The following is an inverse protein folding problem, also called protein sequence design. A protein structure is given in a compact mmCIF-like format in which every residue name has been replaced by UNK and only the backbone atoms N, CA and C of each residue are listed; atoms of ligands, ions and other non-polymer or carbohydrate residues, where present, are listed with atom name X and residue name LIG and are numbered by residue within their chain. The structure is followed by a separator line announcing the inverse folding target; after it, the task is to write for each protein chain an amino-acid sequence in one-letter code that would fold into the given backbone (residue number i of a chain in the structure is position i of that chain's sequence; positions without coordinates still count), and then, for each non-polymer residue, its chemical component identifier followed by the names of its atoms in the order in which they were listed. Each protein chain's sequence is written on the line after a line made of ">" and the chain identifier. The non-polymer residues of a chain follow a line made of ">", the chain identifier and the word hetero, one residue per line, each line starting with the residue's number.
data_IF_724815062138
#
_entry.id   IF_724815062138
#
_cell.length_a   1.000
_cell.length_b   1.000
_cell.length_c   1.000
_cell.angle_alpha   90.00
_cell.angle_beta   90.00
_cell.angle_gamma   90.00
#
_symmetry.space_group_name_H-M   'P 1'
#
loop_
_entity.id
_entity.type
_entity.pdbx_description
1 polymer ?
#
# COMPACT_ATOMS: atom_id res chain seq x y z
N UNK A 1 11.35 -7.73 28.52
CA UNK A 1 10.29 -8.10 27.62
C UNK A 1 9.62 -6.80 28.19
N UNK A 2 9.10 -6.27 26.73
CA UNK A 2 8.18 -4.89 26.81
C UNK A 2 6.80 -5.22 27.67
N UNK A 3 6.38 -4.53 28.51
CA UNK A 3 5.01 -4.40 29.14
C UNK A 3 3.98 -4.32 28.46
N UNK A 4 4.12 -4.17 27.05
CA UNK A 4 2.82 -4.76 25.92
C UNK A 4 2.99 -6.14 25.33
N UNK A 5 4.21 -6.93 25.47
CA UNK A 5 4.61 -8.06 24.97
C UNK A 5 3.90 -8.92 26.42
N UNK A 6 4.46 -8.63 27.54
CA UNK A 6 4.07 -9.04 28.13
C UNK A 6 2.01 -8.76 28.81
N UNK A 7 1.51 -7.91 28.79
CA UNK A 7 0.18 -8.09 28.57
C UNK A 7 -0.42 -8.44 27.86
N UNK A 8 -0.22 -8.90 26.26
CA UNK A 8 -0.68 -9.76 25.70
C UNK A 8 -0.66 -11.31 26.14
N UNK A 9 0.40 -11.61 26.79
CA UNK A 9 0.48 -12.90 27.07
C UNK A 9 -0.43 -13.11 27.91
N UNK A 10 -1.17 -12.44 28.94
CA UNK A 10 -2.11 -12.79 30.48
C UNK A 10 -3.39 -12.06 30.21
N UNK A 11 -3.94 -11.23 28.78
CA UNK A 11 -5.11 -10.96 28.61
C UNK A 11 -5.32 -12.24 28.24
N UNK A 12 -7.25 -12.53 28.71
CA UNK A 12 -7.85 -13.61 27.98
C UNK A 12 -8.02 -12.90 26.44
N UNK A 13 -8.06 -14.49 25.51
CA UNK A 13 -7.64 -14.65 24.20
C UNK A 13 -8.52 -14.35 23.11
N UNK A 14 -9.94 -14.11 23.58
CA UNK A 14 -10.95 -12.99 22.93
C UNK A 14 -11.01 -11.73 23.10
N UNK A 15 -10.97 -10.87 24.19
CA UNK A 15 -10.50 -9.50 24.09
C UNK A 15 -9.39 -9.07 23.30
N UNK A 16 -8.56 -9.53 23.36
CA UNK A 16 -7.27 -9.75 22.76
C UNK A 16 -7.44 -9.55 21.32
N UNK A 17 -8.33 -10.82 21.00
CA UNK A 17 -7.97 -10.79 19.32
C UNK A 17 -8.99 -9.46 18.97
N UNK A 18 -10.41 -9.11 19.71
CA UNK A 18 -11.47 -8.01 19.28
C UNK A 18 -10.30 -6.97 19.50
N UNK A 19 -9.21 -6.10 20.19
CA UNK A 19 -8.73 -5.11 20.08
C UNK A 19 -7.72 -5.11 19.07
N UNK A 20 -6.99 -6.25 18.43
CA UNK A 20 -6.45 -6.10 17.55
C UNK A 20 -6.89 -6.33 16.17
N UNK A 21 -8.08 -7.06 16.34
CA UNK A 21 -8.67 -6.87 14.45
C UNK A 21 -9.54 -5.93 13.96
N UNK A 22 -10.48 -5.60 15.25
CA UNK A 22 -11.13 -4.20 14.70
C UNK A 22 -10.55 -3.06 14.43
N UNK A 23 -9.27 -2.74 14.86
CA UNK A 23 -8.79 -1.59 13.70
C UNK A 23 -8.56 -1.88 12.40
N UNK A 24 -8.00 -3.13 12.16
CA UNK A 24 -7.82 -3.38 11.02
C UNK A 24 -8.96 -3.42 10.23
N UNK A 25 -10.01 -4.91 10.88
CA UNK A 25 -11.42 -4.50 9.64
C UNK A 25 -12.18 -2.90 9.94
N UNK A 26 -11.97 -2.28 10.34
CA UNK A 26 -12.56 -0.93 10.13
C UNK A 26 -11.44 -0.39 9.36
N UNK A 27 -10.18 -0.33 8.85
CA UNK A 27 -9.01 0.09 7.95
C UNK A 27 -9.58 -0.13 6.36
N UNK A 28 -9.91 -2.02 6.07
CA UNK A 28 -10.78 -2.59 5.21
C UNK A 28 -11.91 -2.15 4.98
N UNK A 29 -13.03 -1.85 5.44
CA UNK A 29 -14.24 -1.49 5.10
C UNK A 29 -14.17 -0.37 4.71
N UNK A 30 -13.45 0.64 5.07
CA UNK A 30 -13.25 1.71 4.45
C UNK A 30 -11.89 2.43 3.63
N UNK A 31 -11.48 1.33 3.15
CA UNK A 31 -10.41 0.81 1.89
C UNK A 31 -11.93 0.70 0.47
N UNK A 32 -12.79 -0.35 1.21
CA UNK A 32 -13.75 -0.92 0.07
C UNK A 32 -14.76 0.35 -0.30
N UNK A 33 -15.05 1.48 0.89
CA UNK A 33 -15.59 2.41 0.84
C UNK A 33 -14.88 3.15 -0.71
N UNK A 34 -13.85 3.46 -0.72
CA UNK A 34 -13.01 4.22 -1.47
C UNK A 34 -12.66 3.57 -2.98
N UNK A 35 -12.52 2.51 -2.84
CA UNK A 35 -12.61 1.33 -4.40
C UNK A 35 -14.29 1.75 -4.45
N UNK A 36 -15.44 1.79 -3.86
CA UNK A 36 -16.80 1.97 -4.62
C UNK A 36 -16.76 3.77 -4.79
N UNK A 37 -16.16 4.70 -3.93
CA UNK A 37 -16.20 5.57 -4.80
C UNK A 37 -15.94 6.35 -5.88
N UNK A 38 -14.34 5.78 -6.03
CA UNK A 38 -13.17 5.71 -6.99
C UNK A 38 -14.25 4.94 -8.30
N UNK A 39 -14.54 4.03 -8.17
CA UNK A 39 -15.60 3.42 -9.40
C UNK A 39 -16.45 4.49 -9.63
N UNK A 40 -17.35 5.20 -8.88
CA UNK A 40 -18.44 6.01 -9.04
C UNK A 40 -17.75 7.18 -9.79
N UNK A 41 -17.01 7.85 -8.89
CA UNK A 41 -15.97 9.14 -9.90
C UNK A 41 -15.95 8.86 -11.00
N UNK A 42 -15.09 7.90 -11.29
CA UNK A 42 -14.48 6.86 -12.94
C UNK A 42 -15.97 7.28 -13.59
N UNK A 43 -16.59 6.47 -13.46
CA UNK A 43 -17.74 5.94 -14.15
C UNK A 43 -19.36 7.66 -14.53
N UNK A 44 -18.64 8.42 -13.75
CA UNK A 44 -19.05 10.28 -13.79
C UNK A 44 -18.12 10.44 -15.11
N UNK A 45 -17.32 9.72 -16.01
CA UNK A 45 -16.30 10.00 -16.82
C UNK A 45 -16.80 9.36 -18.18
N UNK A 46 -17.74 8.50 -18.23
CA UNK A 46 -18.18 7.36 -18.94
C UNK A 46 -18.33 6.05 -19.08
N UNK A 47 -19.11 5.34 -19.85
CA UNK A 47 -18.83 3.80 -19.39
C UNK A 47 -17.42 3.02 -20.13
N UNK A 48 -16.73 4.09 -21.11
CA UNK A 48 -15.17 3.85 -21.37
C UNK A 48 -14.31 3.74 -20.53
N UNK A 49 -14.24 4.46 -19.57
CA UNK A 49 -13.50 4.76 -18.66
C UNK A 49 -13.29 3.85 -17.70
N UNK A 50 -14.81 3.64 -17.20
CA UNK A 50 -15.43 2.13 -16.50
C UNK A 50 -14.53 1.09 -16.92
N UNK A 51 -14.76 0.71 -18.24
CA UNK A 51 -14.51 -0.18 -18.92
C UNK A 51 -13.06 -0.33 -18.81
N UNK A 52 -12.18 0.27 -19.23
CA UNK A 52 -10.81 0.80 -18.98
C UNK A 52 -10.52 0.28 -17.83
N UNK A 53 -10.51 0.57 -16.58
CA UNK A 53 -10.49 0.30 -15.46
C UNK A 53 -10.40 -1.24 -15.02
N UNK A 54 -11.45 -1.80 -15.23
CA UNK A 54 -11.73 -3.16 -15.40
C UNK A 54 -10.80 -4.21 -16.03
N UNK A 55 -10.08 -3.47 -17.53
CA UNK A 55 -9.38 -4.03 -18.06
C UNK A 55 -7.92 -3.87 -17.34
N UNK A 56 -7.45 -2.27 -16.66
CA UNK A 56 -6.51 -2.73 -15.67
C UNK A 56 -6.22 -3.09 -14.45
N UNK A 57 -7.52 -3.71 -13.93
CA UNK A 57 -7.89 -4.51 -12.88
C UNK A 57 -6.80 -5.91 -12.00
N UNK A 58 -7.13 -7.07 -12.95
CA UNK A 58 -5.79 -7.93 -12.66
C UNK A 58 -4.60 -7.66 -13.14
N UNK A 59 -4.25 -6.57 -13.34
CA UNK A 59 -2.44 -5.84 -13.33
C UNK A 59 -2.51 -5.30 -12.13
N UNK A 60 -3.23 -4.42 -11.21
CA UNK A 60 -3.30 -3.40 -10.28
C UNK A 60 -3.66 -4.70 -9.19
N UNK A 61 -4.33 -5.48 -9.18
CA UNK A 61 -4.30 -6.54 -8.17
C UNK A 61 -3.69 -7.70 -7.62
N UNK A 62 -2.89 -8.22 -8.82
CA UNK A 62 -1.51 -8.68 -8.89
C UNK A 62 -0.59 -7.83 -8.32
N UNK A 63 -0.37 -6.51 -8.42
CA UNK A 63 0.52 -5.52 -8.17
C UNK A 63 0.66 -5.49 -6.37
N UNK A 64 -0.89 -5.24 -6.05
CA UNK A 64 -1.29 -5.11 -4.44
C UNK A 64 -1.24 -6.41 -3.70
N UNK A 65 -0.87 -7.43 -4.13
CA UNK A 65 -1.41 -8.84 -3.38
C UNK A 65 0.19 -8.91 -2.95
N UNK A 66 0.72 -9.13 -4.19
CA UNK A 66 2.54 -9.30 -3.89
C UNK A 66 2.81 -8.74 -2.94
N UNK A 67 2.81 -6.89 -3.38
CA UNK A 67 2.86 -5.89 -1.86
C UNK A 67 2.91 -6.15 -0.28
N UNK A 68 1.28 -6.09 -0.64
CA UNK A 68 0.60 -5.66 1.00
C UNK A 68 0.06 -7.73 1.39
N UNK A 69 -0.32 -8.69 0.57
CA UNK A 69 -0.49 -10.37 0.61
C UNK A 69 1.25 -10.65 1.14
N UNK A 70 1.75 -10.84 -0.35
CA UNK A 70 3.06 -11.60 -0.16
C UNK A 70 4.05 -11.16 0.55
N UNK A 71 4.67 -10.10 0.34
CA UNK A 71 5.41 -9.15 0.96
C UNK A 71 5.35 -8.85 2.32
N UNK A 72 4.19 -8.26 2.49
CA UNK A 72 3.72 -8.08 3.82
C UNK A 72 3.51 -8.66 4.64
N UNK A 73 3.11 -10.30 4.13
CA UNK A 73 2.78 -11.16 5.57
C UNK A 73 4.07 -11.66 5.93
N UNK A 74 5.16 -11.64 5.25
CA UNK A 74 6.58 -12.07 5.02
C UNK A 74 7.04 -11.55 6.18
N UNK A 75 7.20 -10.25 5.36
CA UNK A 75 8.20 -9.01 6.87
C UNK A 75 7.54 -8.87 8.33
N UNK A 76 5.22 -8.69 8.15
CA UNK A 76 5.44 -8.82 9.36
C UNK A 76 5.69 -10.08 10.24
N UNK A 77 5.81 -10.96 9.60
CA UNK A 77 5.99 -12.31 10.10
C UNK A 77 7.26 -12.90 10.92
N UNK A 78 8.22 -12.39 10.24
CA UNK A 78 9.58 -12.47 10.05
C UNK A 78 9.90 -11.26 11.07
N UNK A 79 9.43 -9.88 11.26
CA UNK A 79 9.65 -9.06 11.89
C UNK A 79 9.07 -9.40 13.48
N UNK A 80 7.87 -10.21 13.73
CA UNK A 80 7.73 -10.26 14.66
C UNK A 80 8.64 -11.70 15.43
N UNK A 81 8.95 -12.56 15.06
CA UNK A 81 9.72 -13.40 15.08
C UNK A 81 11.29 -13.26 15.63
N UNK A 82 11.44 -12.24 14.95
CA UNK A 82 12.96 -11.85 15.79
C UNK A 82 12.95 -10.81 16.85
N UNK A 83 11.81 -9.98 16.97
CA UNK A 83 11.26 -9.41 17.85
C UNK A 83 10.92 -10.14 19.15
N UNK A 84 10.29 -11.46 19.22
CA UNK A 84 10.04 -12.45 19.76
C UNK A 84 11.26 -13.25 20.98
N UNK A 85 12.34 -13.23 19.42
CA UNK A 85 13.54 -13.82 20.24
C UNK A 85 14.54 -12.71 20.90
N UNK A 86 14.18 -11.53 20.90
CA UNK A 86 15.00 -10.21 21.60
C UNK A 86 16.01 -10.07 20.70
N UNK A 87 15.65 -10.48 19.56
CA UNK A 87 17.61 -10.18 18.32
C UNK A 87 16.27 -8.80 17.93
N UNK A 88 16.91 -7.80 18.22
CA UNK A 88 16.43 -6.15 17.54
C UNK A 88 17.24 -5.97 16.59
N UNK A 89 18.52 -6.25 16.63
CA UNK A 89 19.32 -5.90 15.05
C UNK A 89 19.01 -7.11 14.05
N UNK A 90 18.85 -7.92 14.32
CA UNK A 90 18.17 -9.25 13.31
C UNK A 90 16.72 -8.39 12.64
N UNK A 91 15.50 -8.03 13.47
CA UNK A 91 14.67 -7.22 13.04
C UNK A 91 14.52 -5.94 12.41
N UNK A 92 15.82 -5.00 12.34
CA UNK A 92 16.34 -3.92 11.81
C UNK A 92 16.73 -4.73 10.73
N UNK A 93 17.89 -4.97 10.56
CA UNK A 93 18.11 -5.70 9.01
C UNK A 93 17.01 -6.21 8.05
N UNK A 94 16.62 -7.00 8.87
CA UNK A 94 15.06 -7.83 8.07
C UNK A 94 14.16 -6.35 7.21
N UNK A 95 14.29 -5.50 7.97
CA UNK A 95 12.99 -4.43 7.76
C UNK A 95 14.04 -3.30 6.20
N UNK A 96 15.43 -3.31 6.72
CA UNK A 96 15.65 -2.78 5.31
C UNK A 96 16.01 -3.45 4.04
N UNK A 97 16.09 -4.69 4.06
CA UNK A 97 16.05 -6.08 3.19
C UNK A 97 14.61 -6.23 2.60
N UNK A 98 13.87 -6.03 3.31
CA UNK A 98 12.04 -5.85 2.93
C UNK A 98 11.92 -4.65 2.24
N UNK A 99 12.40 -3.50 2.81
CA UNK A 99 12.43 -1.93 2.20
C UNK A 99 13.14 -2.27 0.87
N UNK A 100 14.22 -3.09 0.84
CA UNK A 100 14.96 -3.06 -0.64
C UNK A 100 14.19 -3.87 -1.67
N UNK A 101 13.41 -5.00 -1.09
CA UNK A 101 13.00 -5.59 -1.87
C UNK A 101 11.71 -5.41 -2.27
N UNK A 102 10.90 -4.40 -1.61
CA UNK A 102 9.49 -3.83 -2.34
C UNK A 102 10.17 -2.80 -3.29
N UNK A 103 11.32 -2.10 -3.18
CA UNK A 103 11.82 -1.74 -4.26
C UNK A 103 12.24 -2.25 -5.43
N UNK A 104 12.68 -3.28 -5.23
CA UNK A 104 12.88 -4.24 -6.68
C UNK A 104 11.70 -4.46 -7.32
N UNK A 105 10.48 -5.25 -6.31
CA UNK A 105 9.45 -5.91 -6.87
C UNK A 105 8.20 -4.58 -7.60
N UNK A 106 8.69 -3.54 -7.09
CA UNK A 106 8.43 -2.31 -7.63
C UNK A 106 8.28 -1.99 -9.53
N UNK A 107 9.72 -1.94 -9.54
CA UNK A 107 10.54 -1.87 -10.43
C UNK A 107 10.41 -2.92 -11.58
N UNK A 108 10.35 -4.13 -10.87
CA UNK A 108 10.24 -5.07 -11.68
C UNK A 108 9.14 -5.41 -12.61
N UNK A 109 8.12 -5.31 -12.01
CA UNK A 109 6.58 -4.66 -12.46
C UNK A 109 6.14 -3.71 -12.93
N UNK A 110 6.66 -2.38 -12.42
CA UNK A 110 6.83 -1.21 -13.91
C UNK A 110 8.12 -1.89 -14.76
N UNK A 111 8.87 -2.35 -14.91
CA UNK A 111 9.82 -2.97 -15.98
C UNK A 111 8.80 -4.39 -16.66
N UNK A 112 7.98 -5.01 -16.25
CA UNK A 112 7.47 -5.99 -17.03
C UNK A 112 6.30 -5.29 -18.10
N UNK A 113 5.61 -4.19 -17.15
CA UNK A 113 4.58 -3.66 -17.86
C UNK A 113 5.22 -3.09 -18.71
N UNK A 114 5.76 -1.85 -18.68
CA UNK A 114 6.25 -1.65 -19.80
C UNK A 114 7.10 -2.29 -21.11
N UNK A 115 7.80 -3.01 -20.84
CA UNK A 115 7.54 -3.87 -21.91
C UNK A 115 6.51 -4.96 -22.52
N UNK A 116 6.00 -5.18 -21.74
CA UNK A 116 4.54 -6.61 -22.42
C UNK A 116 3.49 -5.84 -21.52
N UNK A 117 3.04 -4.78 -21.21
CA UNK A 117 1.78 -4.59 -20.97
C UNK A 117 0.50 -4.49 -21.76
N UNK A 118 1.23 -3.60 -22.61
CA UNK A 118 -0.05 -3.49 -24.11
C UNK A 118 0.05 -4.55 -24.32
N UNK A 119 0.59 -5.53 -24.56
CA UNK A 119 0.38 -7.10 -25.50
C UNK A 119 -0.23 -7.59 -24.36
N UNK A 120 -0.39 -7.18 -22.91
CA UNK A 120 -1.10 -7.92 -22.22
C UNK A 120 -2.40 -7.33 -22.03
N UNK A 121 -2.96 -6.43 -21.86
CA UNK A 121 -4.24 -5.10 -21.86
C UNK A 121 -4.82 -6.11 -23.57
N UNK A 122 -4.03 -6.03 -24.45
CA UNK A 122 -4.47 -6.16 -25.41
C UNK A 122 -5.04 -8.06 -26.00
N UNK A 123 -4.39 -8.89 -24.95
CA UNK A 123 -4.85 -10.06 -24.56
C UNK A 123 -6.17 -10.35 -23.76
N UNK A 124 -5.76 -9.44 -22.95
CA UNK A 124 -7.81 -9.51 -22.24
C UNK A 124 -8.51 -8.92 -22.92
N UNK A 125 -8.34 -8.34 -24.00
CA UNK A 125 -9.46 -7.85 -25.09
C UNK A 125 -9.57 -6.23 -25.18
N UNK A 126 -8.36 -5.70 -24.50
CA UNK A 126 -8.23 -4.43 -24.68
C UNK A 126 -8.41 -4.00 -26.32
N UNK A 127 -8.78 -2.97 -26.96
CA UNK A 127 -9.16 -2.47 -28.42
C UNK A 127 -9.40 -1.26 -28.50
N UNK A 128 -9.20 0.10 -29.50
CA UNK A 128 -9.07 1.45 -29.63
C UNK A 128 -8.90 1.65 -28.06
N UNK A 129 -9.34 2.99 -28.32
CA UNK A 129 -10.09 4.16 -26.43
C UNK A 129 -9.42 3.62 -25.85
N UNK A 130 -10.46 1.95 -25.52
CA UNK A 130 -10.42 1.52 -24.29
C UNK A 130 -9.08 1.38 -23.69
N UNK A 131 -8.24 0.43 -24.68
CA UNK A 131 -6.98 -0.35 -24.61
C UNK A 131 -6.19 0.82 -24.02
N UNK A 132 -6.07 2.85 -24.73
CA UNK A 132 -5.37 3.48 -24.79
C UNK A 132 -5.51 4.06 -23.33
N UNK A 133 -6.94 4.29 -22.94
CA UNK A 133 -7.34 4.73 -21.62
C UNK A 133 -6.33 3.71 -20.45
N UNK A 134 -6.87 2.35 -20.85
CA UNK A 134 -6.09 1.26 -19.82
C UNK A 134 -4.96 1.21 -19.54
N UNK A 135 -3.76 1.12 -20.50
CA UNK A 135 -2.49 1.91 -20.46
C UNK A 135 -2.18 2.82 -20.12
N UNK A 136 -2.75 4.51 -19.96
CA UNK A 136 -2.62 5.40 -19.49
C UNK A 136 -2.40 5.12 -18.32
N UNK A 137 -3.49 4.61 -17.55
CA UNK A 137 -3.83 4.19 -16.29
C UNK A 137 -2.93 3.24 -15.85
N UNK A 138 -3.01 2.28 -15.95
CA UNK A 138 -1.90 1.58 -15.66
C UNK A 138 -0.30 2.50 -15.44
N UNK A 139 0.16 2.65 -16.37
CA UNK A 139 1.66 3.36 -16.43
C UNK A 139 1.77 4.67 -15.47
N UNK A 140 0.50 5.34 -15.33
CA UNK A 140 1.06 5.99 -14.33
C UNK A 140 0.75 5.60 -12.69
N UNK A 141 -0.20 4.26 -12.47
CA UNK A 141 -0.38 3.54 -11.34
C UNK A 141 0.97 2.77 -10.73
N UNK A 142 1.57 2.21 -12.04
CA UNK A 142 2.97 1.17 -12.05
C UNK A 142 3.65 2.29 -11.76
N UNK A 143 4.52 3.62 -12.30
CA UNK A 143 5.28 4.70 -11.80
C UNK A 143 4.84 4.97 -9.91
N UNK A 144 4.25 4.96 -10.20
CA UNK A 144 3.81 4.94 -8.33
C UNK A 144 3.77 3.53 -7.19
N UNK A 145 3.96 2.55 -8.07
CA UNK A 145 4.07 1.36 -7.44
C UNK A 145 5.24 1.42 -6.65
N UNK A 146 6.09 2.06 -6.59
CA UNK A 146 7.32 2.14 -5.63
C UNK A 146 6.50 2.89 -3.96
N UNK A 147 5.69 3.88 -4.31
CA UNK A 147 5.32 4.00 -3.19
C UNK A 147 3.87 3.63 -2.56
N UNK A 148 3.09 2.87 -3.28
CA UNK A 148 2.33 1.45 -2.99
C UNK A 148 3.01 0.43 -2.15
N UNK A 149 3.92 0.06 -3.03
CA UNK A 149 5.08 -1.55 -2.27
C UNK A 149 5.79 -0.82 -0.88
N UNK A 150 6.48 0.51 -0.63
CA UNK A 150 7.04 1.00 0.36
C UNK A 150 5.81 1.43 1.35
N UNK A 151 4.75 1.93 1.13
CA UNK A 151 3.56 2.33 2.32
C UNK A 151 2.93 0.79 2.76
N UNK A 152 3.14 -0.37 1.81
CA UNK A 152 2.63 -1.95 2.08
C UNK A 152 3.99 -2.47 2.86
N UNK A 153 5.23 -2.25 2.46
CA UNK A 153 6.16 -2.98 3.87
C UNK A 153 6.09 -2.51 5.29
N UNK A 154 5.84 -0.76 5.22
CA UNK A 154 6.19 -0.20 6.18
C UNK A 154 4.86 -0.35 7.38
N UNK A 155 4.01 -0.55 6.87
CA UNK A 155 2.77 -0.92 7.60
C UNK A 155 2.45 -2.04 7.86
N UNK A 156 3.26 -3.25 7.18
CA UNK A 156 3.28 -4.67 7.56
C UNK A 156 4.47 -4.92 8.69
N UNK A 157 5.20 -3.98 8.71
CA UNK A 157 6.37 -3.79 9.78
C UNK A 157 5.67 -3.29 11.38
N UNK A 158 5.21 -2.04 11.12
CA UNK A 158 4.28 -1.72 12.15
C UNK A 158 3.02 -2.58 12.79
N UNK A 159 2.64 -3.50 11.78
CA UNK A 159 2.32 -4.88 12.19
C UNK A 159 2.78 -5.81 13.45
N UNK A 160 4.03 -6.15 12.68
CA UNK A 160 5.22 -6.56 12.84
C UNK A 160 5.72 -6.91 14.13
N UNK A 161 5.79 -5.07 14.51
CA UNK A 161 6.04 -4.94 15.90
C UNK A 161 4.91 -4.59 16.99
N UNK A 162 3.55 -5.65 16.34
CA UNK A 162 2.45 -5.16 17.68
C UNK A 162 1.76 -4.12 17.44
N UNK A 163 1.94 -3.12 16.60
CA UNK A 163 1.24 -1.61 16.54
C UNK A 163 0.36 -1.75 15.41
N UNK A 164 -1.04 -2.22 15.72
CA UNK A 164 -1.71 -2.03 15.08
C UNK A 164 -2.94 -0.95 14.44
N UNK A 165 -2.28 -0.46 15.62
CA UNK A 165 -3.58 1.14 15.63
C UNK A 165 -3.07 2.16 14.52
N UNK A 166 -1.98 2.51 14.62
CA UNK A 166 -1.34 3.14 13.68
C UNK A 166 -1.50 3.31 12.46
N UNK A 167 -0.93 1.83 11.63
CA UNK A 167 -1.63 1.85 10.10
C UNK A 167 -2.90 2.26 10.10
N UNK A 168 -3.56 1.72 10.98
CA UNK A 168 -5.01 1.91 10.81
C UNK A 168 -5.77 3.11 10.94
N UNK A 169 -5.29 3.82 11.64
CA UNK A 169 -6.05 5.26 11.44
C UNK A 169 -5.41 5.83 10.31
N UNK A 170 -4.12 5.59 10.22
CA UNK A 170 -3.58 5.65 8.36
C UNK A 170 -3.65 5.80 7.32
N UNK A 171 -4.47 4.53 7.47
CA UNK A 171 -5.39 3.99 6.76
C UNK A 171 -7.02 5.29 6.00
N UNK A 172 -7.37 5.39 6.85
CA UNK A 172 -8.36 5.91 7.34
C UNK A 172 -8.44 7.55 6.93
N UNK A 173 -7.65 7.62 7.39
CA UNK A 173 -7.10 9.72 7.18
C UNK A 173 -6.62 9.56 5.61
N UNK A 174 -5.26 8.54 5.14
CA UNK A 174 -5.36 8.84 3.94
C UNK A 174 -6.61 8.23 2.95
N UNK A 175 -7.47 7.44 3.48
CA UNK A 175 -8.61 7.08 2.39
C UNK A 175 -9.35 8.48 2.36
N UNK A 176 -9.47 8.90 2.97
CA UNK A 176 -9.94 10.74 3.11
C UNK A 176 -9.39 11.48 2.15
N UNK A 177 -7.85 11.56 2.36
CA UNK A 177 -7.74 12.36 1.41
C UNK A 177 -7.48 12.03 0.13
N UNK A 178 -7.20 10.46 -0.21
CA UNK A 178 -7.59 9.89 -1.88
C UNK A 178 -8.76 10.12 -2.03
N UNK A 179 -9.98 10.17 -1.37
CA UNK A 179 -11.38 10.16 -2.17
C UNK A 179 -11.31 11.81 -2.43
N UNK A 180 -11.13 12.72 -1.84
CA UNK A 180 -10.97 14.10 -1.74
C UNK A 180 -10.30 14.35 -2.84
N UNK A 181 -8.86 13.92 -3.53
CA UNK A 181 -7.98 13.84 -4.45
C UNK A 181 -8.43 13.19 -5.61
N UNK A 182 -9.20 12.34 -5.62
CA UNK A 182 -9.83 11.35 -6.80
C UNK A 182 -10.72 12.70 -7.13
N UNK A 183 -11.73 12.67 -6.75
CA UNK A 183 -12.86 13.64 -7.00
C UNK A 183 -12.25 15.29 -7.68
N UNK A 184 -11.40 15.54 -6.84
CA UNK A 184 -10.30 16.73 -6.94
C UNK A 184 -9.70 16.69 -8.69
N UNK A 185 -9.07 15.81 -8.91
CA UNK A 185 -8.03 15.65 -10.12
C UNK A 185 -9.09 14.55 -11.48
N UNK A 186 -9.89 13.38 -10.84
CA UNK A 186 -10.82 13.22 -11.72
C UNK A 186 -11.96 14.29 -12.59
N UNK A 187 -12.51 14.98 -11.53
CA UNK A 187 -13.67 15.77 -12.15
C UNK A 187 -13.29 17.10 -11.99
N UNK A 188 -12.13 17.53 -11.80
CA UNK A 188 -12.03 18.80 -11.56
C UNK A 188 -12.28 19.54 -10.26
N UNK A 189 -12.93 18.87 -8.83
CA UNK A 189 -13.34 19.52 -7.82
C UNK A 189 -12.29 20.43 -7.30
N UNK A 190 -12.54 21.50 -6.65
CA UNK A 190 -12.01 22.58 -5.59
C UNK A 190 -10.86 22.92 -6.60
N UNK A 191 -11.45 22.94 -7.78
CA UNK A 191 -10.44 24.11 -8.97
C UNK A 191 -8.82 23.07 -9.11
N UNK A 192 -8.75 22.08 -8.75
CA UNK A 192 -7.79 21.27 -9.08
C UNK A 192 -7.84 20.68 -10.92
N UNK A 193 -6.92 20.28 -11.57
CA UNK A 193 -7.12 20.33 -13.17
C UNK A 193 -7.70 18.89 -13.20
N UNK A 194 -8.76 19.08 -14.25
CA UNK A 194 -9.37 17.47 -15.21
C UNK A 194 -8.55 16.51 -15.77
N UNK A 195 -8.35 15.53 -15.04
CA UNK A 195 -7.30 15.02 -15.05
C UNK A 195 -7.76 13.98 -16.16
N UNK A 196 -9.16 13.24 -15.55
CA UNK A 196 -10.14 12.12 -16.06
C UNK A 196 -9.40 11.14 -15.18
N UNK A 197 -9.66 9.95 -16.33
CA UNK A 197 -9.07 8.50 -15.24
C UNK A 197 -7.69 8.37 -14.61
N UNK A 198 -6.58 9.23 -15.35
CA UNK A 198 -5.85 9.17 -14.51
C UNK A 198 -5.27 10.17 -13.26
N UNK A 199 -6.50 10.70 -12.82
CA UNK A 199 -6.76 11.42 -11.54
C UNK A 199 -6.73 10.57 -10.66
N UNK A 200 -6.88 9.19 -10.82
CA UNK A 200 -7.36 8.06 -9.86
C UNK A 200 -6.03 7.55 -9.22
N UNK A 201 -5.54 7.03 -9.87
CA UNK A 201 -3.60 6.61 -9.45
C UNK A 201 -3.03 7.50 -9.03
N UNK A 202 -2.99 8.70 -9.42
CA UNK A 202 -2.21 9.81 -8.97
C UNK A 202 -2.97 10.46 -7.60
N UNK A 203 -4.34 10.13 -7.24
CA UNK A 203 -4.62 10.26 -6.17
C UNK A 203 -4.02 9.28 -4.98
N UNK A 204 -3.81 8.07 -5.14
CA UNK A 204 -4.01 7.22 -4.60
C UNK A 204 -2.17 7.24 -4.52
N UNK A 205 -1.12 7.40 -5.27
CA UNK A 205 0.07 8.12 -5.35
C UNK A 205 0.30 8.73 -4.35
N UNK A 206 -0.54 9.99 -4.41
CA UNK A 206 -0.27 11.45 -3.40
C UNK A 206 -0.61 10.68 -2.24
N UNK A 207 -1.44 10.17 -2.17
CA UNK A 207 -1.93 9.54 -0.22
C UNK A 207 -1.20 8.50 0.26
N UNK A 208 -0.48 7.30 -0.63
CA UNK A 208 0.50 6.88 -0.47
C UNK A 208 1.67 7.54 -0.11
N UNK A 209 2.02 8.34 -0.58
CA UNK A 209 3.14 9.76 -0.31
C UNK A 209 2.74 9.72 1.45
N UNK A 210 1.85 10.66 1.45
CA UNK A 210 1.71 11.15 2.77
C UNK A 210 1.50 10.09 4.09
N UNK A 211 0.97 8.71 3.80
CA UNK A 211 0.93 7.70 4.08
C UNK A 211 2.31 6.86 4.47
N UNK A 212 3.31 6.66 3.76
CA UNK A 212 4.52 6.40 3.99
C UNK A 212 5.25 7.29 4.49
N UNK A 213 5.49 8.57 4.32
CA UNK A 213 6.05 9.73 4.98
C UNK A 213 5.46 9.70 6.54
N UNK A 214 4.38 9.46 6.64
CA UNK A 214 4.24 9.01 8.14
C UNK A 214 4.31 8.37 8.75
N UNK A 215 4.81 7.09 8.38
CA UNK A 215 4.48 5.67 8.66
C UNK A 215 6.60 5.49 8.96
N UNK A 216 7.41 6.39 8.10
CA UNK A 216 8.54 6.39 7.92
C UNK A 216 8.73 7.16 9.22
N UNK A 217 8.77 8.47 9.75
CA UNK A 217 8.80 9.37 11.14
C UNK A 217 8.31 8.18 12.15
N UNK A 218 7.52 7.86 11.83
CA UNK A 218 6.65 6.71 13.27
C UNK A 218 8.11 5.46 13.09
N UNK A 219 8.76 5.11 12.51
CA UNK A 219 9.53 4.31 12.83
C UNK A 219 10.81 4.55 13.15
N UNK A 220 11.30 5.74 12.45
CA UNK A 220 12.82 6.22 12.78
C UNK A 220 13.05 7.14 14.54
N UNK A 221 11.67 7.85 14.53
CA UNK A 221 11.68 8.92 15.63
C UNK A 221 11.03 8.22 16.91
N UNK A 222 10.09 7.46 16.50
CA UNK A 222 8.84 6.94 17.93
C UNK A 222 8.96 5.61 18.06
N UNK A 223 9.48 4.97 16.97
CA UNK A 223 9.72 3.03 17.54
C UNK A 223 11.35 3.16 18.82
N UNK A 224 10.62 2.12 19.85
CA UNK A 224 11.81 2.00 20.59
C UNK A 224 12.34 0.30 20.84
N UNK A 225 11.43 -0.37 19.64
CA UNK A 225 11.78 -1.48 19.19
C UNK A 225 12.22 -1.75 17.97
N UNK A 226 12.46 -0.82 17.06
CA UNK A 226 13.20 -0.88 15.56
C UNK A 226 13.78 0.59 15.23
N UNK A 227 14.86 0.82 15.39
CA UNK A 227 15.22 2.14 14.53
C UNK A 227 15.51 2.05 13.10
N UNK A 228 14.93 3.05 12.21
CA UNK A 228 16.02 2.87 10.81
C UNK A 228 17.01 4.04 10.93
N UNK A 229 18.06 3.05 11.41
CA UNK A 229 19.57 4.16 11.28
C UNK A 229 19.72 3.68 9.87
N UNK A 230 20.24 4.46 9.08
CA UNK A 230 21.02 4.16 7.95
C UNK A 230 22.64 3.75 7.95
N UNK A 231 23.18 3.89 9.48
CA UNK A 231 24.18 2.63 9.53
C UNK A 231 24.63 1.86 9.70
N UNK A 232 23.34 1.15 9.46
CA UNK A 232 23.31 -0.52 9.18
C UNK A 232 22.90 -0.89 8.46
N UNK A 233 23.08 -0.12 6.71
CA UNK A 233 22.99 -0.65 5.33
C UNK A 233 24.33 -1.47 5.37
N UNK A 234 24.38 -2.76 5.52
CA UNK A 234 25.49 -3.64 5.41
C UNK A 234 24.50 -4.69 4.86
N UNK A 235 24.58 -4.93 3.72
CA UNK A 235 24.28 -6.37 2.94
C UNK A 235 25.47 -7.14 2.96
N UNK A 236 25.22 -7.68 4.12
CA UNK A 236 25.81 -8.93 5.37
C UNK A 236 25.11 -10.31 4.49
N UNK A 237 26.34 -11.19 3.81
CA UNK A 237 26.27 -12.63 3.29
C UNK A 237 25.65 -13.05 4.17
#
# INVERSE_FOLDING_TARGET
>A
MDKRTENMLKEPIFPLLVNMSAPNTIAFLVQAVVVLTEVWLIGRLGTSALAAVALAFPVIMLTQQMAFGALGGAVSSSLARSLGAGDKQRAEELLWHALFLAACGALFFLSVFYISGELLLQILGGKGELLEQAIAYCRVFLLGAIVIWLSGTLSAALRGIGNMRFPALLIIFGSGLQVTLAGGLILGWFGLPRLGIIGAPLAAILSGIFMSSAMLIKLSYFSQEVELTLKRLSLKK
#
